data_IF_777275009698
#
_entry.id   IF_777275009698
#
_cell.length_a   1.000
_cell.length_b   1.000
_cell.length_c   1.000
_cell.angle_alpha   90.00
_cell.angle_beta   90.00
_cell.angle_gamma   90.00
#
_symmetry.space_group_name_H-M   'P 1'
#
loop_
_entity.id
_entity.type
_entity.pdbx_description
1 polymer ?
#
# COMPACT_ATOMS: atom_id res chain seq x y z
N UNK A 1 -9.19 0.02 25.60
CA UNK A 1 -8.27 -1.17 26.39
C UNK A 1 -8.67 -2.33 25.50
N UNK A 2 -7.64 -2.38 24.31
CA UNK A 2 -8.42 -3.45 23.37
C UNK A 2 -6.45 -3.69 22.90
N UNK A 3 -6.25 -4.65 22.77
CA UNK A 3 -4.53 -4.56 22.28
C UNK A 3 -4.74 -4.54 20.78
N UNK A 4 -3.77 -4.15 20.11
CA UNK A 4 -4.08 -4.10 18.62
C UNK A 4 -3.56 -5.80 18.11
N UNK A 5 -4.59 -5.98 17.25
CA UNK A 5 -5.20 -7.84 17.30
C UNK A 5 -4.06 -8.40 16.85
N UNK A 6 -3.95 -9.57 17.28
CA UNK A 6 -3.09 -10.73 17.20
C UNK A 6 -3.45 -10.77 15.83
N UNK A 7 -3.96 -10.40 14.25
CA UNK A 7 -4.29 -11.41 13.46
C UNK A 7 -3.49 -11.88 13.21
N UNK A 8 -3.31 -13.11 12.67
CA UNK A 8 -2.30 -14.21 12.28
C UNK A 8 -3.43 -14.81 11.39
N UNK A 9 -2.02 -15.55 10.44
CA UNK A 9 -2.25 -16.16 8.94
C UNK A 9 -2.77 -17.83 9.31
N UNK A 10 -3.05 -18.63 8.85
CA UNK A 10 -4.01 -19.54 9.34
C UNK A 10 -2.60 -20.54 9.07
N UNK A 11 -2.96 -21.69 9.39
CA UNK A 11 -2.03 -23.09 9.62
C UNK A 11 -1.26 -23.27 8.40
N UNK A 12 0.00 -23.48 7.92
CA UNK A 12 0.18 -23.12 6.79
C UNK A 12 0.19 -22.25 5.38
N UNK A 13 -0.06 -21.00 6.50
CA UNK A 13 0.06 -19.79 5.26
C UNK A 13 0.67 -18.93 5.88
N UNK A 14 1.59 -18.35 4.77
CA UNK A 14 2.61 -17.63 5.15
C UNK A 14 1.93 -16.13 4.98
N UNK A 15 2.42 -15.17 5.91
CA UNK A 15 2.16 -13.52 5.43
C UNK A 15 2.89 -12.78 4.84
N UNK A 16 3.11 -12.47 3.21
CA UNK A 16 3.80 -12.06 2.44
C UNK A 16 4.11 -10.73 2.56
N UNK A 17 3.24 -9.48 3.29
CA UNK A 17 2.83 -8.26 3.54
C UNK A 17 2.06 -7.66 3.68
N UNK A 18 2.44 -6.28 4.72
CA UNK A 18 1.57 -5.90 5.47
C UNK A 18 1.80 -4.30 5.39
N UNK A 19 0.90 -3.86 4.75
CA UNK A 19 1.06 -2.45 4.63
C UNK A 19 -0.64 -1.69 5.09
N UNK A 20 -0.88 0.14 5.98
CA UNK A 20 -1.74 0.43 5.68
C UNK A 20 -2.26 1.00 4.34
N UNK A 21 -3.69 0.96 4.05
CA UNK A 21 -3.88 1.55 2.63
C UNK A 21 -5.05 2.42 2.92
N UNK A 22 -5.27 2.90 2.28
CA UNK A 22 -7.07 4.15 1.39
C UNK A 22 -7.14 4.06 0.60
N UNK A 23 -7.80 4.60 -0.51
CA UNK A 23 -8.39 4.71 -1.88
C UNK A 23 -7.31 6.22 -2.15
N UNK A 24 -7.08 6.04 -3.02
CA UNK A 24 -6.09 7.26 -3.21
C UNK A 24 -6.88 8.38 -3.47
N UNK A 25 -6.48 9.64 -3.86
CA UNK A 25 -7.02 10.75 -4.01
C UNK A 25 -5.93 11.49 -5.13
N UNK A 26 -6.88 12.12 -6.02
CA UNK A 26 -6.99 12.81 -7.24
C UNK A 26 -5.91 14.09 -6.50
N UNK A 27 -4.57 14.38 -7.65
CA UNK A 27 -3.50 15.38 -7.33
C UNK A 27 -3.72 16.21 -8.40
N UNK A 28 -3.94 15.98 -9.86
CA UNK A 28 -4.30 17.50 -11.14
C UNK A 28 -5.69 17.95 -10.36
N UNK A 29 -5.15 19.52 -10.71
CA UNK A 29 -6.02 20.49 -10.51
C UNK A 29 -7.49 20.38 -10.61
N UNK A 30 -8.18 19.41 -11.69
CA UNK A 30 -9.29 19.45 -12.05
C UNK A 30 -9.90 18.32 -11.12
N UNK A 31 -9.22 17.42 -10.43
CA UNK A 31 -9.80 16.13 -9.44
C UNK A 31 -8.98 15.82 -8.75
N UNK A 32 -7.86 17.05 -8.06
CA UNK A 32 -7.85 17.22 -6.57
C UNK A 32 -8.41 16.82 -5.64
N UNK A 33 -7.85 16.24 -4.61
CA UNK A 33 -8.80 15.49 -3.58
C UNK A 33 -10.12 14.97 -3.72
N UNK A 34 -10.57 14.75 -5.29
CA UNK A 34 -11.70 13.79 -5.50
C UNK A 34 -11.26 12.36 -5.35
N UNK A 35 -12.17 11.33 -5.17
CA UNK A 35 -12.20 9.91 -5.40
C UNK A 35 -13.70 9.48 -5.90
N UNK A 36 -14.08 9.31 -7.13
CA UNK A 36 -14.71 8.65 -7.73
C UNK A 36 -15.24 7.00 -7.96
N UNK A 37 -16.18 6.71 -7.81
CA UNK A 37 -16.34 5.21 -8.18
C UNK A 37 -17.57 5.12 -9.21
N UNK A 38 -17.05 4.42 -10.23
CA UNK A 38 -17.01 4.48 -11.13
C UNK A 38 -17.56 2.86 -12.15
N UNK A 39 -18.75 3.03 -12.68
CA UNK A 39 -18.88 1.33 -13.58
C UNK A 39 -18.50 1.88 -15.24
N UNK A 40 -18.69 0.57 -15.78
CA UNK A 40 -18.18 0.33 -16.84
C UNK A 40 -18.30 1.34 -18.00
N UNK A 41 -18.98 2.16 -17.49
CA UNK A 41 -19.86 3.28 -18.63
C UNK A 41 -19.60 4.84 -17.82
N UNK A 42 -18.72 4.61 -16.45
CA UNK A 42 -18.52 5.76 -15.90
C UNK A 42 -19.47 6.31 -15.02
N UNK A 43 -20.67 6.36 -15.35
CA UNK A 43 -21.73 6.56 -14.43
C UNK A 43 -21.36 6.78 -12.88
N UNK A 44 -21.73 7.21 -11.70
CA UNK A 44 -21.50 7.44 -10.66
C UNK A 44 -22.22 6.36 -9.60
N UNK A 45 -21.31 5.44 -9.05
CA UNK A 45 -22.04 3.75 -8.71
C UNK A 45 -22.32 4.02 -7.09
N UNK A 46 -21.69 5.34 -6.44
CA UNK A 46 -21.82 5.31 -5.17
C UNK A 46 -22.95 5.13 -4.46
N UNK A 47 -24.05 5.28 -4.86
CA UNK A 47 -25.65 4.91 -4.39
C UNK A 47 -25.72 3.15 -4.61
N UNK A 48 -25.16 2.83 -5.58
CA UNK A 48 -24.95 1.28 -5.12
C UNK A 48 -24.31 0.56 -4.63
N UNK A 49 -23.52 1.19 -3.49
CA UNK A 49 -22.49 0.40 -3.18
C UNK A 49 -23.15 -0.55 -1.80
N UNK A 50 -23.94 -1.36 -1.90
CA UNK A 50 -24.69 -1.58 -0.74
C UNK A 50 -23.94 -1.94 0.59
N UNK A 51 -24.57 -1.23 1.60
CA UNK A 51 -24.14 -0.91 2.89
C UNK A 51 -22.69 -0.09 3.38
N UNK A 52 -22.45 0.88 2.18
CA UNK A 52 -21.79 1.94 2.54
C UNK A 52 -22.88 2.94 2.58
N UNK A 53 -22.16 4.00 3.88
CA UNK A 53 -22.74 5.24 4.14
C UNK A 53 -23.16 6.00 2.94
N UNK A 54 -23.78 7.30 3.76
CA UNK A 54 -23.39 8.37 2.39
C UNK A 54 -22.11 9.13 2.38
N UNK A 55 -21.90 9.53 1.82
CA UNK A 55 -20.41 9.97 1.40
C UNK A 55 -20.16 11.08 0.44
N UNK A 56 -19.26 12.09 0.62
CA UNK A 56 -18.97 12.88 -0.18
C UNK A 56 -19.42 12.78 -1.41
N UNK A 57 -20.38 13.67 -2.44
CA UNK A 57 -20.27 13.61 -4.21
C UNK A 57 -18.75 14.78 -4.49
N UNK A 58 -18.32 14.24 -5.70
CA UNK A 58 -17.15 14.96 -6.43
C UNK A 58 -18.35 15.35 -7.62
N UNK A 59 -17.87 17.10 -8.30
CA UNK A 59 -17.66 17.19 -9.55
C UNK A 59 -16.59 17.51 -9.69
N UNK A 60 -15.83 17.81 -11.23
CA UNK A 60 -14.74 18.04 -11.83
C UNK A 60 -14.86 19.55 -11.70
N UNK A 61 -13.78 19.86 -10.84
CA UNK A 61 -13.57 21.13 -10.99
C UNK A 61 -13.71 22.44 -11.94
N UNK A 62 -14.81 23.42 -12.06
CA UNK A 62 -14.48 24.60 -13.37
C UNK A 62 -13.15 24.89 -13.05
N UNK A 63 -12.75 26.05 -14.47
CA UNK A 63 -11.56 26.39 -14.40
C UNK A 63 -11.53 27.45 -13.37
N UNK A 64 -12.53 28.20 -13.36
CA UNK A 64 -12.80 29.40 -12.23
C UNK A 64 -12.32 28.77 -10.81
N UNK A 65 -12.62 27.99 -10.58
CA UNK A 65 -12.18 27.29 -8.92
C UNK A 65 -10.72 27.08 -8.80
N UNK A 66 -9.95 26.59 -10.30
CA UNK A 66 -8.57 26.36 -10.28
C UNK A 66 -7.62 27.19 -9.69
N UNK A 67 -8.06 28.83 -10.39
CA UNK A 67 -7.57 29.75 -10.14
C UNK A 67 -7.49 30.46 -8.71
N UNK A 68 -8.65 30.13 -7.57
CA UNK A 68 -8.73 30.58 -6.60
C UNK A 68 -8.22 30.13 -5.32
N UNK A 69 -7.79 28.60 -5.61
CA UNK A 69 -6.97 28.02 -5.14
C UNK A 69 -5.16 27.93 -5.47
N UNK A 70 -5.12 28.78 -6.42
CA UNK A 70 -3.25 29.20 -7.20
C UNK A 70 -3.07 30.33 -6.35
N UNK A 71 -3.47 31.26 -5.35
CA UNK A 71 -3.31 31.90 -4.64
C UNK A 71 -3.75 31.98 -3.37
N UNK A 72 -4.45 30.96 -3.19
CA UNK A 72 -4.66 30.55 -1.32
C UNK A 72 -4.40 28.80 -1.20
N UNK A 73 -3.49 28.62 -0.13
CA UNK A 73 -3.15 28.05 0.61
C UNK A 73 -2.24 25.90 -0.33
N UNK A 74 -1.03 26.29 0.32
CA UNK A 74 -0.05 25.16 0.40
C UNK A 74 -1.22 23.65 1.05
N UNK A 75 -1.13 22.71 0.15
CA UNK A 75 -2.24 21.95 0.68
C UNK A 75 -1.87 21.03 1.84
N UNK A 76 -2.43 21.67 3.23
CA UNK A 76 -2.15 21.21 4.10
C UNK A 76 -3.42 19.97 3.91
N UNK A 77 -2.80 18.85 3.85
CA UNK A 77 -3.21 17.38 4.15
C UNK A 77 -2.32 16.64 5.04
N UNK A 78 -1.78 16.83 6.00
CA UNK A 78 -0.43 16.25 7.31
C UNK A 78 -0.74 14.20 7.01
N UNK A 79 -0.83 13.77 5.07
CA UNK A 79 -1.12 12.32 5.21
C UNK A 79 0.65 11.98 6.26
N UNK A 80 0.76 11.73 7.47
CA UNK A 80 1.62 10.74 7.88
C UNK A 80 2.78 10.06 6.62
N UNK A 81 3.63 10.54 6.29
CA UNK A 81 4.51 9.70 5.89
C UNK A 81 5.20 8.62 6.45
N UNK A 82 4.74 7.30 6.24
CA UNK A 82 5.26 6.07 6.78
C UNK A 82 6.86 5.98 6.62
N UNK A 83 7.75 6.55 7.52
CA UNK A 83 9.28 6.40 7.43
C UNK A 83 9.84 5.20 7.25
N UNK A 84 9.72 4.49 5.64
CA UNK A 84 10.82 3.08 5.77
C UNK A 84 11.84 3.32 6.21
N UNK A 85 12.46 3.66 7.31
CA UNK A 85 13.95 3.83 7.92
C UNK A 85 14.52 2.32 7.55
N UNK A 86 15.23 2.48 6.67
CA UNK A 86 16.25 1.03 6.32
C UNK A 86 17.54 1.44 7.25
N UNK A 87 17.86 0.57 8.74
CA UNK A 87 19.15 0.95 9.27
C UNK A 87 19.79 0.25 8.64
N UNK A 88 20.72 0.98 7.88
CA UNK A 88 22.27 0.46 7.60
C UNK A 88 22.90 0.22 8.75
N UNK A 89 22.89 -0.04 9.70
CA UNK A 89 23.86 -0.20 11.07
C UNK A 89 25.57 -0.78 10.42
N UNK A 90 25.87 0.53 9.95
CA UNK A 90 27.68 0.98 8.98
C UNK A 90 27.56 2.15 8.34
N UNK A 91 26.67 2.73 7.91
CA UNK A 91 26.96 4.03 7.07
C UNK A 91 25.13 4.72 6.98
N UNK A 92 25.87 5.84 6.81
CA UNK A 92 24.60 7.18 6.60
C UNK A 92 23.12 6.80 6.71
N UNK A 93 22.15 7.40 7.42
CA UNK A 93 20.80 7.48 7.56
C UNK A 93 20.32 7.97 6.23
N UNK A 94 19.68 7.53 5.04
CA UNK A 94 19.23 7.57 3.70
C UNK A 94 18.40 6.41 3.06
N UNK A 95 17.75 7.04 3.08
CA UNK A 95 16.75 5.48 1.89
C UNK A 95 17.63 5.49 0.82
N UNK A 96 18.12 4.10 0.68
CA UNK A 96 18.96 3.60 -0.74
C UNK A 96 17.80 3.73 -1.82
N UNK A 97 16.57 4.51 -1.89
CA UNK A 97 15.21 4.52 -3.13
C UNK A 97 15.86 6.03 -3.14
N UNK A 98 15.92 6.21 -3.81
CA UNK A 98 15.69 7.92 -4.48
C UNK A 98 14.71 8.74 -3.95
N UNK A 99 14.86 9.52 -3.59
CA UNK A 99 14.37 10.48 -3.31
C UNK A 99 13.84 11.53 -4.84
N UNK A 100 13.21 10.62 -5.42
CA UNK A 100 11.99 11.77 -7.03
C UNK A 100 11.06 11.82 -6.32
N UNK A 101 10.53 13.11 -6.17
CA UNK A 101 9.26 13.78 -6.23
C UNK A 101 8.15 13.20 -7.38
N UNK A 102 7.90 11.77 -7.62
CA UNK A 102 6.87 12.42 -8.81
C UNK A 102 5.65 13.08 -8.93
N UNK A 103 6.18 13.44 -10.33
CA UNK A 103 5.04 14.22 -10.93
C UNK A 103 5.45 13.58 -12.52
N UNK A 104 5.58 11.63 -12.44
CA UNK A 104 5.55 11.57 -13.70
C UNK A 104 4.18 12.28 -15.01
N UNK A 105 4.62 12.10 -15.97
CA UNK A 105 3.59 12.71 -17.12
C UNK A 105 1.95 11.23 -16.88
N UNK A 106 0.98 12.09 -16.71
CA UNK A 106 -0.42 11.13 -16.67
C UNK A 106 -0.17 9.97 -17.82
N UNK A 107 -0.36 8.94 -17.21
CA UNK A 107 -0.59 7.52 -17.78
C UNK A 107 -1.35 7.33 -18.48
N UNK A 108 -2.76 7.29 -17.99
CA UNK A 108 -4.69 7.36 -18.29
C UNK A 108 -4.70 9.06 -17.91
N UNK A 109 -4.76 9.67 -18.57
CA UNK A 109 -5.14 11.06 -18.65
C UNK A 109 -6.74 11.17 -18.40
N UNK A 110 -7.43 10.46 -18.80
CA UNK A 110 -9.16 10.09 -18.68
C UNK A 110 -9.29 9.74 -17.34
N UNK A 111 -7.98 8.91 -16.43
CA UNK A 111 -8.59 8.50 -14.90
C UNK A 111 -7.49 9.05 -13.96
N UNK A 112 -7.15 10.31 -14.42
CA UNK A 112 -5.63 10.92 -13.76
C UNK A 112 -5.81 12.17 -13.66
N UNK A 113 -6.54 12.64 -14.60
CA UNK A 113 -6.56 14.48 -15.08
C UNK A 113 -8.41 15.05 -15.04
N UNK A 114 -8.85 13.90 -15.93
CA UNK A 114 -10.32 14.36 -16.32
C UNK A 114 -11.45 14.02 -15.26
N UNK A 115 -10.86 12.80 -14.91
CA UNK A 115 -11.52 11.84 -14.16
C UNK A 115 -10.60 11.08 -12.90
N UNK A 116 -11.06 10.46 -12.03
CA UNK A 116 -9.64 10.18 -11.00
C UNK A 116 -10.73 8.87 -9.93
N UNK A 117 -11.45 7.73 -10.73
CA UNK A 117 -12.07 6.74 -9.91
C UNK A 117 -10.76 5.77 -9.47
N UNK A 118 -11.58 5.37 -8.25
CA UNK A 118 -10.66 4.91 -7.12
C UNK A 118 -11.57 3.25 -7.23
N UNK A 119 -12.29 3.40 -8.10
CA UNK A 119 -12.62 1.79 -7.81
C UNK A 119 -13.85 2.05 -9.47
N UNK A 120 -13.44 1.03 -10.29
CA UNK A 120 -13.93 0.53 -11.65
C UNK A 120 -14.67 -0.88 -11.27
N UNK A 121 -16.05 -0.59 -11.55
CA UNK A 121 -17.26 -2.04 -11.39
C UNK A 121 -18.19 -1.98 -11.51
N UNK A 122 -18.57 -2.87 -12.77
CA UNK A 122 -19.81 -3.84 -13.08
C UNK A 122 -20.49 -4.16 -11.95
N UNK A 123 -21.90 -3.93 -12.09
CA UNK A 123 -22.81 -4.90 -10.68
C UNK A 123 -22.43 -6.46 -10.38
N UNK A 124 -22.24 -6.59 -9.25
CA UNK A 124 -21.98 -8.03 -9.08
C UNK A 124 -19.98 -8.24 -8.98
N UNK A 125 -19.28 -7.24 -9.47
CA UNK A 125 -18.19 -7.71 -9.57
C UNK A 125 -17.45 -7.25 -8.11
N UNK A 126 -16.23 -8.07 -7.93
CA UNK A 126 -15.28 -8.14 -6.56
C UNK A 126 -14.66 -7.07 -6.07
N UNK A 127 -14.49 -6.23 -6.99
CA UNK A 127 -14.32 -4.47 -6.45
C UNK A 127 -15.54 -3.85 -5.70
N UNK A 128 -16.47 -4.04 -5.83
CA UNK A 128 -18.08 -3.49 -5.25
C UNK A 128 -17.78 -3.84 -3.72
N UNK A 129 -17.01 -5.06 -3.42
CA UNK A 129 -17.15 -5.86 -1.98
C UNK A 129 -15.69 -5.32 -1.55
N UNK A 130 -15.32 -4.59 -1.38
CA UNK A 130 -13.64 -4.03 -0.69
C UNK A 130 -14.71 -3.37 0.22
N UNK A 131 -14.13 -3.27 1.39
CA UNK A 131 -14.77 -2.53 2.22
C UNK A 131 -14.62 -0.92 2.29
N UNK A 132 -15.74 -0.21 2.92
CA UNK A 132 -16.19 1.45 2.56
C UNK A 132 -15.38 2.16 3.70
N UNK A 133 -14.80 1.56 4.50
CA UNK A 133 -13.50 2.19 5.58
C UNK A 133 -11.97 2.26 4.80
N UNK A 134 -11.90 1.69 3.21
CA UNK A 134 -10.99 2.45 2.79
C UNK A 134 -11.54 4.14 2.58
N UNK A 135 -12.26 4.36 1.89
CA UNK A 135 -12.65 5.97 1.86
C UNK A 135 -12.84 6.76 2.71
N UNK A 136 -11.33 7.96 2.89
CA UNK A 136 -11.31 8.24 4.21
C UNK A 136 -12.21 9.72 3.85
N UNK A 137 -13.26 9.82 2.92
CA UNK A 137 -14.33 10.40 3.06
C UNK A 137 -15.64 9.84 4.00
N UNK A 138 -15.60 9.02 4.25
CA UNK A 138 -16.31 8.16 5.60
C UNK A 138 -15.87 7.64 6.70
N UNK A 139 -14.43 7.31 6.76
CA UNK A 139 -13.65 6.38 7.48
C UNK A 139 -13.78 7.89 8.51
N UNK A 140 -14.05 7.23 10.27
CA UNK A 140 -13.25 7.80 11.06
C UNK A 140 -12.05 8.50 10.87
N UNK A 141 -11.49 9.90 11.44
CA UNK A 141 -10.22 10.40 12.19
C UNK A 141 -9.32 9.25 12.90
N UNK A 142 -8.34 9.09 11.96
CA UNK A 142 -7.66 8.16 12.73
C UNK A 142 -7.75 6.74 12.39
N UNK A 143 -9.08 6.46 11.88
CA UNK A 143 -9.57 4.74 11.32
C UNK A 143 -7.68 4.61 10.19
N UNK A 144 -7.71 3.68 10.55
CA UNK A 144 -7.09 2.41 9.79
C UNK A 144 -6.79 0.92 9.22
N UNK A 145 -7.04 1.09 8.02
CA UNK A 145 -7.17 -0.30 7.02
C UNK A 145 -5.88 -0.77 7.03
N UNK A 146 -5.26 -1.57 7.50
CA UNK A 146 -4.41 -2.34 6.65
C UNK A 146 -4.62 -3.71 5.38
N UNK A 147 -3.76 -3.36 4.53
CA UNK A 147 -4.01 -4.80 3.37
C UNK A 147 -3.11 -5.95 3.95
N UNK A 148 -3.23 -7.14 4.03
CA UNK A 148 -2.27 -7.78 4.17
C UNK A 148 -2.15 -9.25 2.95
N UNK A 149 -1.13 -9.12 2.78
CA UNK A 149 -1.03 -9.75 1.79
C UNK A 149 -0.62 -11.63 2.24
N UNK A 150 -1.40 -12.51 1.82
CA UNK A 150 -0.37 -13.68 2.35
C UNK A 150 -0.43 -14.66 1.09
N UNK A 151 0.25 -15.93 1.45
CA UNK A 151 0.12 -16.80 0.09
C UNK A 151 -1.00 -17.29 -0.48
N UNK A 152 -2.75 -17.27 0.13
CA UNK A 152 -3.66 -17.45 -0.47
C UNK A 152 -4.44 -16.58 -0.49
N UNK A 153 -4.48 -15.18 -0.11
CA UNK A 153 -5.32 -14.73 -0.25
C UNK A 153 -5.06 -13.45 0.22
N UNK A 154 -5.67 -11.98 -0.18
CA UNK A 154 -5.51 -10.49 -0.07
C UNK A 154 -6.66 -10.11 0.92
N UNK A 155 -6.25 -9.56 2.41
CA UNK A 155 -7.04 -9.28 3.35
C UNK A 155 -7.00 -7.59 3.27
N UNK A 156 -8.47 -7.10 3.65
CA UNK A 156 -8.39 -5.67 4.94
C UNK A 156 -9.04 -6.14 6.06
N UNK A 157 -8.06 -5.36 7.25
CA UNK A 157 -8.25 -5.69 8.21
C UNK A 157 -8.35 -4.08 8.74
N UNK A 158 -9.13 -4.16 10.22
CA UNK A 158 -8.89 -3.51 10.63
C UNK A 158 -8.90 -3.76 12.52
N UNK A 159 -8.67 -2.74 13.52
CA UNK A 159 -8.71 -3.22 14.81
C UNK A 159 -9.87 -3.91 15.10
N UNK A 160 -10.56 -4.32 14.77
CA UNK A 160 -11.77 -5.51 15.19
C UNK A 160 -12.04 -6.52 14.38
N UNK A 161 -11.55 -6.84 13.25
CA UNK A 161 -11.77 -7.90 12.34
C UNK A 161 -10.85 -8.22 11.04
N UNK A 162 -11.11 -8.85 9.93
CA UNK A 162 -11.40 -9.06 8.68
C UNK A 162 -12.67 -8.46 8.29
N UNK A 163 -12.19 -7.01 7.83
CA UNK A 163 -13.18 -6.54 6.78
C UNK A 163 -13.42 -6.93 5.47
N UNK A 164 -12.37 -7.38 4.72
CA UNK A 164 -12.93 -8.07 3.44
C UNK A 164 -12.07 -9.31 3.35
N UNK A 165 -12.07 -10.37 2.36
CA UNK A 165 -10.92 -11.34 2.17
C UNK A 165 -11.30 -11.29 0.78
N UNK A 166 -10.19 -11.72 -0.25
CA UNK A 166 -9.76 -12.11 -1.68
C UNK A 166 -8.98 -13.08 -1.55
N UNK A 167 -9.29 -14.24 -2.49
CA UNK A 167 -8.59 -15.87 -2.58
C UNK A 167 -7.59 -14.68 -3.58
N UNK A 168 -6.18 -15.40 -3.62
CA UNK A 168 -5.01 -14.99 -4.23
C UNK A 168 -5.57 -15.11 -6.09
N UNK A 169 -6.41 -16.38 -6.45
CA UNK A 169 -6.61 -16.44 -7.60
C UNK A 169 -7.70 -15.45 -7.66
N UNK A 170 -8.15 -14.38 -7.20
CA UNK A 170 -9.57 -13.50 -7.85
C UNK A 170 -8.70 -12.41 -7.94
N UNK A 171 -6.89 -12.43 -7.54
CA UNK A 171 -6.45 -11.23 -7.83
C UNK A 171 -5.62 -11.11 -9.98
N UNK A 172 -5.94 -10.27 -10.17
CA UNK A 172 -5.20 -10.12 -11.75
C UNK A 172 -4.12 -9.67 -11.90
N UNK A 173 -3.98 -9.17 -10.84
CA UNK A 173 -2.66 -8.21 -10.92
C UNK A 173 -2.64 -7.00 -9.73
N UNK A 174 -1.59 -6.33 -9.85
CA UNK A 174 -1.26 -4.71 -9.42
C UNK A 174 -0.49 -3.92 -10.14
N UNK A 175 -0.20 -3.06 -10.49
CA UNK A 175 0.68 -2.10 -10.81
C UNK A 175 0.52 -0.65 -10.34
N UNK A 176 1.64 -0.45 -10.04
CA UNK A 176 1.79 1.11 -9.25
C UNK A 176 1.80 2.38 -10.18
N UNK A 177 1.01 3.32 -10.04
CA UNK A 177 0.18 4.46 -10.65
C UNK A 177 1.93 5.63 -10.59
N UNK A 178 2.22 5.74 -11.15
CA UNK A 178 3.34 6.99 -11.00
C UNK A 178 2.94 8.35 -11.43
N UNK A 179 2.08 8.18 -12.02
CA UNK A 179 1.13 9.90 -11.76
C UNK A 179 0.19 9.83 -10.71
N UNK A 180 0.95 9.81 -9.06
CA UNK A 180 0.55 10.12 -7.92
C UNK A 180 0.95 10.91 -7.35
N UNK A 181 1.08 11.55 -5.95
CA UNK A 181 1.52 12.76 -5.00
C UNK A 181 2.31 12.02 -4.60
N UNK A 182 3.39 11.06 -4.25
CA UNK A 182 4.59 10.49 -4.27
C UNK A 182 5.25 8.95 -4.95
N UNK A 183 4.24 8.85 -5.99
CA UNK A 183 4.26 7.72 -6.84
C UNK A 183 4.04 6.46 -5.86
N UNK A 184 3.05 6.68 -4.46
CA UNK A 184 2.47 5.96 -3.49
C UNK A 184 1.58 5.58 -4.18
N UNK A 185 0.59 5.74 -5.01
CA UNK A 185 -0.96 5.10 -5.57
C UNK A 185 -0.95 3.79 -6.42
N UNK A 186 -1.75 2.52 -6.08
CA UNK A 186 -1.30 1.66 -6.75
C UNK A 186 -2.89 0.76 -7.22
N UNK A 187 -3.04 0.46 -8.43
CA UNK A 187 -4.31 0.04 -8.72
C UNK A 187 -4.12 -1.66 -8.68
N UNK A 188 -5.08 -2.61 -8.20
CA UNK A 188 -5.46 -3.62 -8.10
C UNK A 188 -6.32 -4.12 -8.56
N UNK A 189 -5.95 -5.17 -9.67
CA UNK A 189 -7.20 -5.64 -10.47
C UNK A 189 -7.69 -7.25 -10.74
N UNK A 190 -9.10 -7.41 -10.47
CA UNK A 190 -9.01 -8.18 -9.82
C UNK A 190 -9.93 -8.99 -11.78
N UNK A 191 -9.99 -10.72 -11.30
CA UNK A 191 -10.27 -11.19 -12.75
C UNK A 191 -11.47 -11.35 -13.34
N UNK A 192 -12.51 -10.35 -12.86
CA UNK A 192 -13.67 -9.97 -13.22
C UNK A 192 -13.26 -8.74 -13.86
N UNK A 193 -12.33 -7.94 -14.34
CA UNK A 193 -12.11 -6.79 -15.10
C UNK A 193 -12.05 -5.33 -13.96
N UNK A 194 -12.61 -5.30 -12.74
CA UNK A 194 -12.84 -4.86 -12.15
C UNK A 194 -11.48 -4.35 -10.69
N UNK A 195 -11.50 -3.28 -10.79
CA UNK A 195 -10.54 -2.26 -9.90
C UNK A 195 -10.16 -1.41 -9.02
N UNK A 196 -9.36 -1.66 -7.89
CA UNK A 196 -9.27 -0.36 -7.19
C UNK A 196 -8.17 0.55 -7.54
N UNK A 197 -8.29 1.94 -6.42
CA UNK A 197 -6.93 2.39 -6.49
C UNK A 197 -6.58 2.93 -5.44
N UNK A 198 -5.57 2.34 -4.23
CA UNK A 198 -5.18 2.94 -3.53
C UNK A 198 -3.77 3.44 -3.39
N UNK A 199 -3.60 4.49 -1.92
CA UNK A 199 -2.60 4.78 -1.27
C UNK A 199 -1.61 4.12 -0.50
N UNK A 200 -0.99 3.83 -0.76
CA UNK A 200 0.22 2.96 -0.15
C UNK A 200 1.28 3.17 1.02
N UNK A 201 1.18 4.55 0.98
CA UNK A 201 2.02 5.28 2.22
C UNK A 201 3.22 5.69 1.21
N UNK A 202 4.14 5.01 0.51
CA UNK A 202 5.03 5.30 -0.15
C UNK A 202 5.21 4.37 -1.57
N UNK A 203 6.12 5.03 -2.49
CA UNK A 203 6.55 4.07 -3.66
C UNK A 203 6.86 2.83 -3.34
N UNK A 204 7.97 2.37 -2.66
CA UNK A 204 8.51 0.84 -2.19
C UNK A 204 7.67 0.38 -2.08
N UNK A 205 6.24 0.70 -1.00
CA UNK A 205 5.28 -0.53 -1.20
C UNK A 205 4.45 -0.71 -2.11
N UNK A 206 4.11 0.70 -2.82
CA UNK A 206 3.15 -0.37 -4.05
C UNK A 206 4.23 -0.51 -5.18
N UNK A 207 5.01 -0.79 -5.57
CA UNK A 207 6.21 -1.42 -6.17
C UNK A 207 6.54 -2.52 -5.94
N UNK A 208 6.82 -3.10 -4.29
CA UNK A 208 6.53 -4.59 -3.83
C UNK A 208 5.61 -5.05 -4.27
N UNK A 209 4.46 -4.53 -3.56
CA UNK A 209 2.62 -5.32 -3.97
C UNK A 209 2.20 -5.41 -5.19
N UNK A 210 2.81 -4.84 -6.11
CA UNK A 210 2.98 -4.93 -7.62
C UNK A 210 3.98 -6.20 -7.90
N UNK A 211 5.18 -5.84 -7.21
CA UNK A 211 6.39 -7.41 -7.83
C UNK A 211 5.72 -8.63 -7.24
N UNK A 212 5.51 -8.88 -5.57
CA UNK A 212 5.28 -10.23 -5.14
C UNK A 212 3.88 -10.46 -6.33
N UNK A 213 2.62 -9.53 -6.34
CA UNK A 213 1.33 -10.28 -7.14
C UNK A 213 1.82 -10.72 -8.83
N UNK A 214 2.88 -10.06 -9.05
CA UNK A 214 3.00 -10.15 -10.46
C UNK A 214 4.03 -11.33 -10.39
N UNK A 215 4.78 -11.74 -9.27
CA UNK A 215 6.10 -12.81 -9.26
C UNK A 215 6.85 -12.32 -9.63
N UNK A 216 7.21 -11.02 -10.03
CA UNK A 216 9.04 -10.49 -10.63
C UNK A 216 9.73 -10.38 -8.76
N UNK A 217 9.21 -10.74 -7.65
CA UNK A 217 9.29 -10.53 -6.45
C UNK A 217 8.83 -12.14 -5.69
N UNK A 218 10.46 -12.77 -5.09
CA UNK A 218 9.67 -13.91 -4.36
C UNK A 218 9.07 -14.00 -2.99
N UNK A 219 8.58 -14.18 -2.10
CA UNK A 219 8.43 -13.64 -0.78
C UNK A 219 9.18 -15.58 -0.46
N UNK A 220 9.67 -15.44 0.55
CA UNK A 220 10.84 -16.97 0.78
C UNK A 220 10.19 -17.11 2.38
N UNK A 221 10.07 -18.41 2.83
CA UNK A 221 10.35 -18.30 3.86
C UNK A 221 11.55 -18.30 4.86
N UNK A 222 11.89 -18.06 6.28
CA UNK A 222 13.20 -18.14 6.64
C UNK A 222 13.63 -19.72 6.73
N UNK A 223 13.27 -20.83 6.19
CA UNK A 223 13.97 -21.63 6.07
C UNK A 223 14.61 -21.84 4.23
N UNK A 224 14.31 -21.23 3.47
CA UNK A 224 14.83 -20.51 2.50
C UNK A 224 16.77 -19.97 2.62
N UNK A 225 16.84 -19.24 3.77
CA UNK A 225 17.25 -18.46 4.26
C UNK A 225 18.74 -18.81 3.94
N UNK A 226 19.85 -18.58 3.65
CA UNK A 226 21.44 -19.30 3.83
C UNK A 226 21.62 -19.28 5.58
N UNK A 227 22.70 -19.45 6.02
CA UNK A 227 22.77 -20.07 7.75
C UNK A 227 23.50 -18.17 8.21
N UNK A 228 24.17 -17.81 7.51
CA UNK A 228 24.41 -16.15 7.36
C UNK A 228 23.55 -15.02 7.68
N UNK A 229 22.37 -15.37 6.75
CA UNK A 229 20.99 -14.48 7.02
C UNK A 229 20.64 -14.59 7.96
N UNK A 230 20.12 -16.01 8.59
CA UNK A 230 19.23 -16.41 9.36
C UNK A 230 19.96 -15.81 11.06
N UNK A 231 21.15 -15.95 10.90
CA UNK A 231 22.07 -15.13 12.06
C UNK A 231 21.83 -14.06 12.13
N UNK A 232 21.89 -12.76 11.04
CA UNK A 232 21.64 -11.69 10.65
C UNK A 232 20.50 -11.43 10.88
N UNK A 233 19.43 -12.03 10.62
CA UNK A 233 17.97 -11.86 10.79
C UNK A 233 18.19 -12.17 12.79
N UNK A 234 18.36 -12.87 13.21
CA UNK A 234 18.39 -13.37 14.13
C UNK A 234 19.06 -12.13 15.95
N UNK A 235 20.05 -11.49 15.12
CA UNK A 235 20.59 -10.03 15.80
C UNK A 235 19.38 -9.10 15.20
N UNK A 236 19.13 -8.69 14.24
CA UNK A 236 18.38 -7.58 14.31
C UNK A 236 17.05 -7.92 15.03
N UNK A 237 16.43 -9.03 15.12
CA UNK A 237 15.37 -9.20 15.72
C UNK A 237 15.46 -8.96 17.17
N UNK A 238 16.66 -9.07 17.86
CA UNK A 238 17.20 -9.20 19.02
C UNK A 238 17.56 -7.60 19.66
N UNK A 239 18.19 -6.98 18.30
CA UNK A 239 18.04 -5.38 18.71
C UNK A 239 16.68 -4.77 18.23
N UNK A 240 15.65 -5.46 17.95
CA UNK A 240 14.25 -4.46 18.08
C UNK A 240 13.33 -4.95 19.07
N UNK A 241 12.84 -3.85 19.80
CA UNK A 241 11.93 -3.84 20.69
C UNK A 241 10.91 -3.50 20.07
N UNK A 242 9.49 -4.59 20.59
CA UNK A 242 7.87 -4.15 20.19
C UNK A 242 7.73 -4.95 18.67
N UNK A 243 8.77 -5.66 18.28
CA UNK A 243 8.09 -6.37 17.03
C UNK A 243 6.48 -7.04 17.29
N UNK A 244 5.64 -6.87 16.49
CA UNK A 244 4.33 -7.16 16.72
C UNK A 244 4.04 -8.31 15.56
N UNK A 245 4.82 -8.42 15.03
CA UNK A 245 5.02 -10.15 13.93
C UNK A 245 6.00 -10.71 13.68
N UNK A 246 6.28 -11.95 13.17
CA UNK A 246 7.46 -12.46 12.47
C UNK A 246 7.60 -11.56 11.58
N UNK A 247 9.27 -11.57 11.07
CA UNK A 247 9.66 -10.82 9.75
C UNK A 247 9.45 -11.78 8.60
N UNK A 248 9.18 -10.98 7.95
CA UNK A 248 8.88 -11.07 6.25
C UNK A 248 9.61 -11.17 5.52
N UNK A 249 10.15 -11.97 4.60
CA UNK A 249 11.27 -12.17 3.41
C UNK A 249 11.04 -12.36 2.83
N UNK A 250 11.83 -11.19 1.85
CA UNK A 250 11.35 -11.15 0.41
C UNK A 250 12.85 -11.24 -0.97
N UNK A 251 12.71 -12.08 -1.82
CA UNK A 251 14.23 -12.69 -2.41
C UNK A 251 14.24 -11.84 -3.67
N UNK A 252 14.63 -10.80 -3.89
CA UNK A 252 14.69 -10.21 -5.60
C UNK A 252 15.59 -10.96 -6.60
N UNK A 253 15.25 -10.43 -7.53
CA UNK A 253 16.18 -11.42 -8.98
C UNK A 253 17.84 -11.07 -9.05
N UNK A 254 18.21 -10.43 -7.88
CA UNK A 254 19.74 -10.33 -7.77
C UNK A 254 19.99 -11.51 -6.61
N UNK A 255 19.19 -12.39 -6.12
CA UNK A 255 19.29 -12.97 -4.96
C UNK A 255 19.21 -11.93 -3.65
N UNK A 256 19.16 -10.71 -3.48
CA UNK A 256 19.37 -9.74 -2.44
C UNK A 256 17.92 -10.52 -1.49
N UNK A 257 17.88 -10.51 -0.37
CA UNK A 257 16.99 -11.19 0.70
C UNK A 257 17.08 -9.34 1.26
N UNK A 258 15.69 -9.28 1.13
CA UNK A 258 14.85 -7.77 2.44
C UNK A 258 14.00 -8.32 3.42
N UNK A 259 14.86 -8.42 4.23
CA UNK A 259 13.98 -8.67 6.06
C UNK A 259 13.56 -7.40 6.23
N UNK A 260 12.23 -7.41 6.47
CA UNK A 260 10.94 -6.77 7.29
C UNK A 260 10.47 -7.33 8.80
N UNK A 261 10.34 -5.88 9.42
CA UNK A 261 9.91 -6.28 10.44
C UNK A 261 9.08 -5.21 10.99
N UNK A 262 7.68 -5.47 11.33
CA UNK A 262 6.75 -4.71 11.61
C UNK A 262 7.01 -4.22 13.19
N UNK A 263 7.25 -2.97 13.59
CA UNK A 263 7.34 -2.90 14.63
C UNK A 263 6.03 -1.15 15.38
N UNK A 264 5.97 -1.52 16.31
CA UNK A 264 4.58 -0.86 17.15
C UNK A 264 5.29 0.86 17.08
N UNK A 265 4.69 1.40 16.41
CA UNK A 265 5.24 3.05 16.22
C UNK A 265 5.02 3.86 17.27
N UNK A 266 6.26 4.74 17.71
CA UNK A 266 5.87 5.36 18.70
C UNK A 266 5.35 6.94 18.68
N UNK A 267 4.69 7.09 17.39
CA UNK A 267 4.41 8.47 16.96
C UNK A 267 2.86 8.09 17.23
N UNK A 268 2.28 7.07 17.79
CA UNK A 268 0.45 7.05 18.00
C UNK A 268 0.30 5.03 18.05
N UNK A 269 -0.64 4.99 19.02
CA UNK A 269 -0.81 3.60 18.97
C UNK A 269 -1.24 2.63 17.79
N UNK A 270 -1.29 3.47 16.59
CA UNK A 270 -2.05 2.87 16.10
C UNK A 270 -1.53 3.11 14.20
N UNK A 271 -0.47 3.88 14.77
CA UNK A 271 1.04 4.11 13.48
C UNK A 271 1.97 2.15 13.74
N UNK A 272 2.40 2.01 12.37
CA UNK A 272 3.04 0.84 12.14
C UNK A 272 4.85 1.44 11.77
N UNK A 273 5.88 1.28 12.52
CA UNK A 273 6.75 1.51 12.00
C UNK A 273 7.57 0.25 11.12
N UNK A 274 7.93 0.56 10.11
CA UNK A 274 8.43 -0.90 9.32
C UNK A 274 10.15 -0.78 9.26
N UNK A 275 10.48 -1.76 10.23
CA UNK A 275 12.36 -1.38 10.22
C UNK A 275 12.57 -2.73 9.19
N UNK A 276 13.62 -2.62 8.35
CA UNK A 276 14.16 -3.79 7.21
C UNK A 276 15.25 -3.29 7.11
N UNK A 277 16.08 -4.35 6.59
CA UNK A 277 17.64 -4.63 6.19
C UNK A 277 17.75 -5.43 5.13
N UNK A 278 18.19 -5.33 4.00
CA UNK A 278 18.88 -5.94 2.74
C UNK A 278 20.08 -6.67 3.12
N UNK A 279 19.99 -7.68 2.32
CA UNK A 279 21.79 -8.56 2.57
C UNK A 279 21.74 -9.50 1.57
N UNK A 280 22.94 -9.75 1.31
CA UNK A 280 23.22 -10.73 0.21
C UNK A 280 23.37 -12.58 0.66
N UNK A 281 23.73 -13.44 0.33
CA UNK A 281 24.12 -14.91 0.53
C UNK A 281 24.65 -15.05 1.93
N UNK A 282 25.91 -13.79 1.86
CA UNK A 282 26.81 -14.15 3.26
C UNK A 282 25.91 -13.12 4.24
N UNK A 283 24.96 -12.63 4.43
CA UNK A 283 24.17 -12.13 5.07
C UNK A 283 24.77 -10.47 5.39
N UNK A 284 25.49 -10.10 4.99
CA UNK A 284 26.14 -8.84 4.39
C UNK A 284 25.29 -7.93 4.15
N UNK A 285 25.33 -6.45 4.14
CA UNK A 285 24.35 -5.55 4.48
C UNK A 285 24.70 -5.09 2.41
N UNK A 286 23.65 -5.30 1.59
CA UNK A 286 24.08 -5.30 0.18
C UNK A 286 22.38 -4.24 -0.45
N UNK A 287 23.16 -3.02 -1.08
CA UNK A 287 22.21 -2.35 -1.49
C UNK A 287 21.27 -3.20 -3.28
N UNK A 288 19.79 -3.06 -3.35
CA UNK A 288 19.60 -3.25 -4.18
C UNK A 288 20.55 -3.20 -5.70
N UNK A 289 19.94 -4.28 -6.88
CA UNK A 289 20.97 -4.08 -8.01
C UNK A 289 20.07 -4.14 -9.29
N UNK A 290 20.14 -3.34 -10.03
CA UNK A 290 19.32 -2.50 -11.62
C UNK A 290 18.70 -4.11 -11.59
N UNK A 291 17.15 -3.57 -11.39
CA UNK A 291 16.14 -5.11 -12.31
C UNK A 291 15.95 -5.80 -10.57
N UNK A 292 16.29 -5.03 -9.81
CA UNK A 292 15.23 -6.08 -8.41
C UNK A 292 14.31 -4.96 -8.06
N UNK A 293 13.75 -3.95 -8.72
CA UNK A 293 12.60 -3.44 -8.47
C UNK A 293 12.41 -2.82 -9.55
#
# INVERSE_FOLDING_TARGET
MTDPMDWNPAAGEDQLFRITVKFATGMAPAVSGSRWFRDTERNDIQGELTGWPAGPVFAPRTPGDQVARRVGRGFLSAIPVIANIIANIGGAGGSPFGSGAGSGKPEEPENEVDDFPVMWAAPGTLARTVPWELDPGRSPEGYVTDLVLTSRRLLFLDEVGVLAEFPRESIAGARQMEFSRIGADMRITFVDDSWIRLFTGSPTNAERLAGILSGSVQAVPESALTEAQRERVSRLMASLRGATQPPVFTRYPSGIVRVEVCLRSKGGKDLVDVAGILMDDEGEPAPPKPGDL
#
